data_IF_598138351234
#
_entry.id   IF_598138351234
#
_cell.length_a   1.000
_cell.length_b   1.000
_cell.length_c   1.000
_cell.angle_alpha   90.00
_cell.angle_beta   90.00
_cell.angle_gamma   90.00
#
_symmetry.space_group_name_H-M   'P 1'
#
loop_
_entity.id
_entity.type
_entity.pdbx_description
1 polymer ?
#
# COMPACT_ATOMS: atom_id res chain seq x y z
N UNK A 1 -7.63 -21.73 8.93
CA UNK A 1 -8.17 -20.99 7.71
C UNK A 1 -7.17 -20.74 6.88
N UNK A 2 -6.71 -21.28 5.43
CA UNK A 2 -5.98 -20.96 5.06
C UNK A 2 -5.89 -19.74 4.42
N UNK A 3 -4.66 -18.89 5.18
CA UNK A 3 -4.50 -17.46 5.72
C UNK A 3 -4.38 -17.27 3.36
N UNK A 4 -5.20 -16.52 2.48
CA UNK A 4 -5.55 -16.46 1.32
C UNK A 4 -3.86 -15.26 1.03
N UNK A 5 -2.79 -15.72 0.46
CA UNK A 5 -1.70 -14.82 0.81
C UNK A 5 -2.35 -14.00 -1.03
N UNK A 6 -3.03 -12.99 -0.60
CA UNK A 6 -3.33 -11.89 -1.72
C UNK A 6 -1.63 -11.43 -2.26
N UNK A 7 -1.87 -11.66 -3.68
CA UNK A 7 -1.13 -11.19 -4.38
C UNK A 7 -0.19 -9.97 -4.06
N UNK A 8 0.60 -9.48 -3.90
CA UNK A 8 0.79 -8.40 -3.56
C UNK A 8 1.21 -7.29 -4.81
N UNK A 9 0.97 -7.41 -5.67
CA UNK A 9 1.02 -6.81 -6.96
C UNK A 9 -0.58 -6.64 -7.27
N UNK A 10 -1.62 -7.39 -6.95
CA UNK A 10 -2.77 -7.08 -6.75
C UNK A 10 -3.84 -6.23 -6.14
N UNK A 11 -2.70 -6.21 -4.56
CA UNK A 11 -3.18 -5.39 -3.31
C UNK A 11 -2.77 -3.85 -4.08
N UNK A 12 -1.55 -3.99 -4.30
CA UNK A 12 -0.64 -2.76 -4.46
C UNK A 12 -1.82 -1.60 -5.74
N UNK A 13 -2.23 -2.47 -6.93
CA UNK A 13 -2.97 -1.85 -7.70
C UNK A 13 -4.37 -1.41 -7.11
N UNK A 14 -5.33 -2.42 -6.34
CA UNK A 14 -5.91 -2.45 -5.75
C UNK A 14 -5.89 -0.91 -4.83
N UNK A 15 -5.07 -0.55 -3.69
CA UNK A 15 -4.62 0.04 -3.33
C UNK A 15 -4.55 1.87 -3.71
N UNK A 16 -3.46 1.82 -4.88
CA UNK A 16 -3.51 2.64 -5.88
C UNK A 16 -4.85 3.22 -6.60
N UNK A 17 -5.86 2.27 -7.10
CA UNK A 17 -7.06 2.49 -7.83
C UNK A 17 -7.64 3.38 -6.68
N UNK A 18 -8.02 3.02 -5.51
CA UNK A 18 -8.87 3.09 -4.48
C UNK A 18 -8.16 4.63 -3.88
N UNK A 19 -7.39 4.78 -3.90
CA UNK A 19 -6.26 6.36 -3.23
C UNK A 19 -6.79 7.16 -4.57
N UNK A 20 -6.56 6.77 -5.94
CA UNK A 20 -6.96 7.44 -6.92
C UNK A 20 -8.46 8.11 -7.29
N UNK A 21 -9.52 7.09 -6.78
CA UNK A 21 -10.84 7.38 -6.69
C UNK A 21 -11.16 8.32 -5.66
N UNK A 22 -10.33 8.39 -4.77
CA UNK A 22 -10.45 9.66 -3.81
C UNK A 22 -9.83 11.05 -3.48
N UNK A 23 -8.85 11.19 -5.04
CA UNK A 23 -8.27 12.38 -5.66
C UNK A 23 -7.00 12.19 -4.39
N UNK A 24 -7.03 11.09 -3.78
CA UNK A 24 -5.47 11.47 -3.00
C UNK A 24 -4.39 11.25 -3.57
N UNK A 25 -3.43 11.99 -2.98
CA UNK A 25 -1.60 12.17 -3.41
C UNK A 25 -1.64 10.69 -2.42
N UNK A 26 0.04 10.23 -2.80
CA UNK A 26 0.66 9.54 -1.97
C UNK A 26 1.07 9.90 -0.81
N UNK A 27 1.06 11.55 -0.86
CA UNK A 27 1.54 12.17 0.54
C UNK A 27 0.83 12.45 1.54
N UNK A 28 -0.61 12.65 0.94
CA UNK A 28 -1.95 12.09 1.40
C UNK A 28 -2.20 10.94 2.42
N UNK A 29 -1.51 9.48 2.22
CA UNK A 29 -1.51 8.53 2.85
C UNK A 29 -0.39 8.21 3.91
N UNK A 30 0.47 8.98 3.62
CA UNK A 30 1.67 9.04 4.48
C UNK A 30 1.78 10.04 5.46
N UNK A 31 2.47 9.35 6.81
CA UNK A 31 2.58 10.00 8.11
C UNK A 31 3.70 9.78 8.83
N UNK A 32 4.05 9.75 10.14
CA UNK A 32 5.37 9.54 10.82
C UNK A 32 5.74 8.53 10.43
N UNK A 33 5.05 7.52 10.08
CA UNK A 33 5.52 6.06 10.14
C UNK A 33 6.05 5.53 9.03
N UNK A 34 4.74 6.00 8.19
CA UNK A 34 5.23 5.55 6.47
C UNK A 34 5.58 6.33 5.56
N UNK A 35 6.18 6.63 4.94
CA UNK A 35 6.77 7.74 3.99
C UNK A 35 6.03 7.60 2.78
N UNK A 36 6.04 8.49 1.68
CA UNK A 36 5.29 8.26 0.47
C UNK A 36 6.10 7.51 -0.59
N UNK A 37 7.50 7.47 0.28
CA UNK A 37 7.98 6.32 -0.79
C UNK A 37 7.78 4.93 -0.26
N UNK A 38 7.65 4.80 0.96
CA UNK A 38 7.19 3.59 1.38
C UNK A 38 5.28 3.27 0.64
N UNK A 39 4.47 4.31 0.71
CA UNK A 39 3.64 3.82 -0.14
C UNK A 39 3.65 3.93 -1.49
N UNK A 40 4.50 4.00 -2.44
CA UNK A 40 4.73 4.26 -3.82
C UNK A 40 5.05 2.53 -3.90
N UNK A 41 6.00 1.87 -3.15
CA UNK A 41 6.95 0.59 -2.64
C UNK A 41 5.36 -0.54 -2.74
N UNK A 42 4.37 0.19 -1.43
CA UNK A 42 3.32 -0.54 -1.48
C UNK A 42 2.35 -0.99 -2.90
N UNK A 43 2.16 0.47 -3.39
CA UNK A 43 1.37 0.03 -4.51
C UNK A 43 1.94 -0.32 -5.75
N UNK A 44 3.46 -0.15 -5.67
CA UNK A 44 3.76 -1.12 -6.42
C UNK A 44 4.41 -3.06 -6.58
N UNK A 45 4.23 -2.93 -5.32
CA UNK A 45 3.88 -4.73 -5.06
C UNK A 45 5.80 -4.65 -4.79
N UNK A 46 6.71 -3.85 -4.55
CA UNK A 46 8.02 -3.67 -4.47
C UNK A 46 8.86 -3.94 -3.50
N UNK A 47 7.58 -3.57 -2.46
CA UNK A 47 7.99 -4.36 -0.56
C UNK A 47 6.94 -5.22 0.34
N UNK A 48 7.67 -5.83 0.91
CA UNK A 48 7.40 -6.52 1.97
C UNK A 48 6.84 -5.49 3.51
N UNK A 49 5.30 -5.42 3.50
CA UNK A 49 5.02 -4.72 4.57
C UNK A 49 4.80 -5.73 6.27
N UNK A 50 5.67 -5.28 6.90
CA UNK A 50 5.42 -6.59 8.00
C UNK A 50 5.12 -5.45 8.55
N UNK A 51 3.35 -6.59 9.30
CA UNK A 51 2.18 -6.25 10.05
C UNK A 51 2.75 -5.07 11.55
N UNK A 52 4.02 -4.78 12.26
CA UNK A 52 4.94 -4.35 13.01
C UNK A 52 4.53 -3.00 12.59
N UNK A 53 4.50 -2.63 11.13
CA UNK A 53 4.59 -1.05 11.26
C UNK A 53 3.02 -0.57 10.96
N UNK A 54 1.71 -1.21 11.91
CA UNK A 54 0.46 -0.83 11.20
C UNK A 54 0.43 -0.71 13.11
#
# INVERSE_FOLDING_TARGET
MKKQRLDRIELGKLIRATRKAKKLRQEDLADNIISQVVVSNIETGKTDVSEKKI
#
